data_IF_960822975435
#
_entry.id   IF_960822975435
#
_cell.length_a   1.000
_cell.length_b   1.000
_cell.length_c   1.000
_cell.angle_alpha   90.00
_cell.angle_beta   90.00
_cell.angle_gamma   90.00
#
_symmetry.space_group_name_H-M   'P 1'
#
loop_
_entity.id
_entity.type
_entity.pdbx_description
1 polymer ?
#
# COMPACT_ATOMS: atom_id res chain seq x y z
N UNK A 1 34.19 -15.98 -2.80
CA UNK A 1 32.89 -15.86 -2.63
C UNK A 1 32.00 -16.33 -3.71
N UNK A 2 31.07 -17.05 -2.88
CA UNK A 2 30.11 -18.09 -4.08
C UNK A 2 29.09 -17.23 -4.72
N UNK A 3 29.31 -17.46 -6.18
CA UNK A 3 28.79 -16.58 -7.14
C UNK A 3 26.82 -16.73 -7.04
N UNK A 4 25.96 -15.59 -7.07
CA UNK A 4 24.71 -15.46 -6.83
C UNK A 4 23.73 -15.80 -7.92
N UNK A 5 23.94 -17.17 -8.20
CA UNK A 5 23.33 -17.75 -10.34
C UNK A 5 22.33 -18.26 -9.28
N UNK A 6 21.04 -17.72 -9.47
CA UNK A 6 19.84 -19.04 -9.69
C UNK A 6 20.17 -20.63 -10.54
N UNK A 7 21.17 -21.43 -9.98
CA UNK A 7 21.75 -22.26 -10.76
C UNK A 7 21.06 -23.67 -11.11
N UNK A 8 19.33 -23.57 -11.14
CA UNK A 8 18.61 -24.86 -11.09
C UNK A 8 16.98 -24.30 -12.21
N UNK A 9 17.19 -24.90 -13.39
CA UNK A 9 15.79 -24.67 -13.83
C UNK A 9 14.40 -24.80 -12.52
N UNK A 10 13.85 -24.06 -12.47
CA UNK A 10 12.60 -24.33 -11.73
C UNK A 10 11.34 -23.91 -12.47
N UNK A 11 10.51 -24.92 -11.53
CA UNK A 11 8.96 -25.42 -11.61
C UNK A 11 8.35 -24.19 -10.69
N UNK A 12 7.44 -23.51 -10.87
CA UNK A 12 6.80 -22.11 -10.51
C UNK A 12 5.49 -21.97 -11.16
N UNK A 13 4.56 -21.87 -10.51
CA UNK A 13 3.20 -21.52 -10.54
C UNK A 13 3.25 -19.79 -10.44
N UNK A 14 2.29 -19.46 -11.62
CA UNK A 14 2.38 -17.93 -11.41
C UNK A 14 1.20 -17.49 -10.41
N UNK A 15 1.41 -16.28 -9.44
CA UNK A 15 0.81 -15.81 -8.58
C UNK A 15 -0.80 -15.33 -8.99
N UNK A 16 -0.70 -14.72 -10.39
CA UNK A 16 -1.40 -14.29 -10.99
C UNK A 16 -2.61 -15.02 -12.05
N UNK A 17 -2.02 -15.71 -12.41
CA UNK A 17 -2.95 -16.77 -13.50
C UNK A 17 -2.74 -18.23 -13.09
N UNK A 18 -2.30 -18.82 -12.24
CA UNK A 18 -1.91 -19.72 -12.19
C UNK A 18 -1.45 -21.20 -13.18
N UNK A 19 -0.70 -20.13 -13.98
CA UNK A 19 0.24 -20.89 -15.00
C UNK A 19 1.22 -21.65 -15.22
N UNK A 20 1.20 -22.70 -15.27
CA UNK A 20 3.14 -23.53 -14.64
C UNK A 20 3.73 -23.36 -15.36
N UNK A 21 5.05 -22.53 -14.92
CA UNK A 21 6.30 -22.83 -15.72
C UNK A 21 7.60 -22.86 -15.06
N UNK A 22 8.72 -23.04 -16.34
CA UNK A 22 9.71 -23.86 -15.99
C UNK A 22 10.28 -22.37 -16.47
N UNK A 23 11.30 -21.80 -14.86
CA UNK A 23 11.86 -20.32 -15.05
C UNK A 23 13.13 -21.18 -15.45
N UNK A 24 14.31 -20.51 -16.43
CA UNK A 24 15.46 -20.94 -16.88
C UNK A 24 16.15 -20.42 -15.58
N UNK A 25 17.35 -20.58 -15.20
CA UNK A 25 18.41 -19.87 -14.91
C UNK A 25 18.85 -18.64 -15.53
N UNK A 26 18.20 -17.59 -14.59
CA UNK A 26 18.55 -16.01 -14.80
C UNK A 26 19.80 -15.89 -14.78
N UNK A 27 20.33 -14.59 -15.71
CA UNK A 27 21.46 -13.27 -15.43
C UNK A 27 20.59 -12.54 -14.63
N UNK A 28 21.81 -11.61 -14.43
CA UNK A 28 21.38 -10.10 -13.45
C UNK A 28 20.63 -9.39 -13.90
N UNK A 29 20.84 -9.63 -15.33
CA UNK A 29 19.90 -8.55 -16.10
C UNK A 29 18.92 -8.86 -16.88
N UNK A 30 18.50 -10.34 -16.59
CA UNK A 30 17.03 -10.86 -16.94
C UNK A 30 15.74 -11.14 -15.92
N UNK A 31 15.06 -10.66 -16.16
CA UNK A 31 13.74 -11.16 -15.68
C UNK A 31 12.60 -12.06 -16.07
N UNK A 32 12.48 -12.81 -15.40
CA UNK A 32 11.38 -13.92 -15.93
C UNK A 32 9.82 -13.67 -16.06
N UNK A 33 9.20 -13.30 -17.63
CA UNK A 33 7.86 -13.11 -17.38
C UNK A 33 6.42 -13.92 -17.92
N UNK A 34 5.58 -14.18 -16.89
CA UNK A 34 4.64 -15.29 -17.59
C UNK A 34 4.01 -14.91 -19.00
N UNK A 35 4.29 -16.15 -19.32
CA UNK A 35 3.11 -15.77 -21.20
C UNK A 35 2.23 -15.73 -21.16
N UNK A 36 1.21 -16.23 -20.21
CA UNK A 36 -0.18 -15.96 -20.03
C UNK A 36 -0.39 -14.49 -19.93
N UNK A 37 0.02 -13.91 -18.82
CA UNK A 37 -0.69 -12.59 -17.83
C UNK A 37 0.69 -11.86 -17.92
N UNK A 38 1.83 -11.97 -18.69
CA UNK A 38 2.87 -10.66 -18.86
C UNK A 38 3.36 -10.48 -17.06
N UNK A 39 2.90 -11.24 -16.59
CA UNK A 39 3.80 -10.95 -15.03
C UNK A 39 4.58 -11.04 -14.44
N UNK A 40 6.00 -10.16 -14.33
CA UNK A 40 7.02 -10.79 -13.34
C UNK A 40 7.03 -11.84 -12.26
N UNK A 41 7.85 -12.79 -12.69
CA UNK A 41 7.86 -14.15 -11.68
C UNK A 41 9.39 -14.07 -10.87
N UNK A 42 10.05 -13.74 -11.76
CA UNK A 42 11.50 -14.17 -11.00
C UNK A 42 12.20 -12.61 -11.71
N UNK A 43 13.38 -11.97 -10.93
CA UNK A 43 14.13 -11.05 -10.78
C UNK A 43 15.38 -11.72 -10.63
N UNK A 44 16.11 -11.44 -12.00
CA UNK A 44 17.68 -12.07 -12.04
C UNK A 44 18.56 -10.92 -10.83
N UNK A 45 18.09 -10.18 -10.97
CA UNK A 45 19.38 -9.09 -9.79
C UNK A 45 18.87 -9.20 -8.70
N UNK A 46 19.52 -9.56 -7.55
CA UNK A 46 19.55 -9.48 -6.10
C UNK A 46 20.60 -8.68 -5.16
N UNK A 47 19.93 -8.06 -3.79
CA UNK A 47 21.13 -7.06 -3.37
C UNK A 47 21.23 -8.18 -2.31
N UNK A 48 22.25 -8.36 -1.52
CA UNK A 48 23.08 -8.29 -0.57
C UNK A 48 22.46 -7.98 0.53
N UNK A 49 21.53 -8.92 1.63
CA UNK A 49 21.06 -8.43 2.75
C UNK A 49 21.84 -7.25 3.81
N UNK A 50 22.53 -7.43 3.54
CA UNK A 50 23.73 -6.62 4.54
C UNK A 50 23.82 -5.04 3.92
N UNK A 51 23.49 -4.98 2.57
CA UNK A 51 22.79 -3.34 1.74
C UNK A 51 21.71 -2.96 2.53
N UNK A 52 20.81 -4.01 2.04
CA UNK A 52 19.44 -3.71 2.54
C UNK A 52 19.44 -3.56 3.82
N UNK A 53 20.00 -4.21 5.10
CA UNK A 53 20.21 -3.61 6.06
C UNK A 53 21.19 -2.71 6.80
N UNK A 54 21.93 -1.91 5.90
CA UNK A 54 22.78 -0.76 6.03
C UNK A 54 22.18 0.40 5.42
N UNK A 55 20.93 0.26 4.59
CA UNK A 55 20.07 1.20 4.14
C UNK A 55 19.03 1.25 4.98
N UNK A 56 17.98 -0.18 5.19
CA UNK A 56 17.30 0.11 6.75
C UNK A 56 17.94 0.66 7.77
N UNK A 57 19.18 0.33 8.54
CA UNK A 57 19.53 1.32 9.89
C UNK A 57 19.70 2.84 9.83
N UNK A 58 20.07 3.08 8.23
CA UNK A 58 20.21 4.41 8.24
C UNK A 58 18.64 5.24 8.33
N UNK A 59 17.89 4.43 7.37
CA UNK A 59 16.39 5.46 7.38
C UNK A 59 16.17 5.26 9.35
N UNK A 60 16.32 3.87 9.90
CA UNK A 60 15.86 3.92 11.45
C UNK A 60 16.49 4.88 11.96
N UNK A 61 17.90 5.29 11.70
CA UNK A 61 18.28 7.04 12.54
C UNK A 61 17.76 7.97 11.81
N UNK A 62 17.56 8.40 10.40
CA UNK A 62 16.83 9.07 10.13
C UNK A 62 15.32 9.95 10.52
N UNK A 63 14.60 8.43 10.73
CA UNK A 63 12.91 8.38 11.03
C UNK A 63 12.54 9.05 11.99
N UNK A 64 13.20 9.44 13.63
CA UNK A 64 12.99 10.18 14.71
C UNK A 64 13.05 11.43 14.44
N UNK A 65 14.36 11.79 13.72
CA UNK A 65 14.56 13.69 13.08
C UNK A 65 13.47 13.93 11.92
N UNK A 66 12.99 13.24 11.34
CA UNK A 66 12.19 13.28 10.66
C UNK A 66 10.24 13.19 10.81
N UNK A 67 10.18 12.88 12.15
CA UNK A 67 8.82 12.54 12.54
C UNK A 67 8.44 13.99 13.59
N UNK A 68 9.85 14.24 14.54
CA UNK A 68 10.12 15.29 15.82
C UNK A 68 9.99 16.42 14.91
N UNK A 69 11.23 16.74 14.02
CA UNK A 69 11.30 18.31 13.79
C UNK A 69 10.43 18.82 12.85
N UNK A 70 10.33 20.60 12.75
CA UNK A 70 8.99 20.49 12.52
C UNK A 70 9.22 20.70 10.25
N UNK A 71 8.37 20.26 9.74
CA UNK A 71 8.07 19.80 8.56
C UNK A 71 7.98 21.37 8.09
N UNK A 72 7.52 22.43 8.62
CA UNK A 72 6.33 23.39 7.79
C UNK A 72 6.59 24.78 9.45
N UNK A 73 7.08 25.59 8.77
CA UNK A 73 7.23 26.38 9.85
C UNK A 73 6.01 27.87 9.19
N UNK A 74 5.31 28.36 9.52
CA UNK A 74 4.22 29.73 9.34
C UNK A 74 4.80 30.31 10.31
N UNK A 75 4.40 32.02 10.01
CA UNK A 75 4.42 32.94 10.58
C UNK A 75 2.89 33.17 10.67
N UNK A 76 2.28 33.86 11.34
CA UNK A 76 1.03 34.21 11.47
C UNK A 76 0.88 35.38 12.43
N UNK A 77 1.00 36.27 12.38
CA UNK A 77 0.85 37.68 13.19
C UNK A 77 1.95 38.18 13.92
N UNK A 78 3.43 37.39 13.65
CA UNK A 78 4.45 37.72 14.29
C UNK A 78 4.98 36.30 15.14
N UNK A 79 3.92 35.40 15.34
CA UNK A 79 4.07 34.03 15.98
C UNK A 79 4.87 33.17 14.75
N UNK A 80 5.95 32.37 15.27
CA UNK A 80 6.30 31.18 14.58
C UNK A 80 5.80 29.81 14.61
N UNK A 81 5.29 29.17 14.14
CA UNK A 81 4.00 27.71 14.11
C UNK A 81 5.08 27.00 13.35
N UNK A 82 5.31 26.34 13.98
CA UNK A 82 5.76 24.50 13.79
C UNK A 82 4.89 23.66 13.82
N UNK A 83 4.87 23.17 12.81
CA UNK A 83 4.23 21.56 12.48
C UNK A 83 4.94 20.86 12.17
N UNK A 84 4.62 19.57 13.00
CA UNK A 84 5.84 18.00 12.74
C UNK A 84 4.44 17.19 12.45
N UNK A 85 4.90 16.00 11.86
CA UNK A 85 4.56 14.87 12.15
C UNK A 85 3.46 14.40 13.35
N UNK A 86 4.17 14.09 14.39
CA UNK A 86 4.17 13.86 15.41
C UNK A 86 2.69 14.49 16.09
N UNK A 87 2.99 16.49 15.88
CA UNK A 87 2.02 16.57 16.59
C UNK A 87 0.15 16.91 15.61
N UNK A 88 0.79 16.75 14.48
CA UNK A 88 -0.49 16.67 13.65
C UNK A 88 -1.40 15.36 14.13
N UNK A 89 -0.73 14.25 14.41
CA UNK A 89 -1.18 12.63 15.43
C UNK A 89 -1.22 12.90 16.27
N UNK A 90 -1.10 13.58 17.20
CA UNK A 90 -1.65 14.19 18.54
C UNK A 90 -2.79 14.63 18.70
N UNK A 91 -2.79 15.59 17.87
CA UNK A 91 -3.36 16.26 17.84
C UNK A 91 -5.25 15.70 17.26
N UNK A 92 -4.50 15.54 16.18
CA UNK A 92 -5.84 14.65 15.37
C UNK A 92 -6.54 13.69 16.33
N UNK A 93 -5.78 12.78 17.39
CA UNK A 93 -6.26 11.78 18.51
C UNK A 93 -7.00 12.68 19.03
N UNK A 94 -7.06 13.51 19.94
CA UNK A 94 -7.11 14.53 21.08
C UNK A 94 -8.65 14.87 20.76
N UNK A 95 -8.75 15.33 19.36
CA UNK A 95 -9.84 15.94 18.67
C UNK A 95 -11.18 15.74 18.58
N UNK A 96 -10.97 13.83 18.44
CA UNK A 96 -12.16 12.93 18.06
C UNK A 96 -12.02 12.36 17.78
N UNK A 97 -11.12 12.18 16.45
CA UNK A 97 -10.97 11.27 15.45
C UNK A 97 -9.69 10.40 15.34
N UNK A 98 -9.98 9.44 16.64
CA UNK A 98 -8.96 8.74 16.53
C UNK A 98 -8.35 7.33 15.71
N UNK A 99 -9.46 7.31 15.32
CA UNK A 99 -9.83 6.09 13.91
C UNK A 99 -8.71 6.54 12.71
N UNK A 100 -9.12 8.03 12.34
CA UNK A 100 -8.31 8.31 11.33
C UNK A 100 -6.81 8.77 11.76
N UNK A 101 -6.58 8.99 12.78
CA UNK A 101 -5.17 9.13 13.47
C UNK A 101 -4.60 8.55 13.75
N UNK A 102 -5.09 6.85 13.80
CA UNK A 102 -4.93 5.49 13.77
C UNK A 102 -4.40 4.89 12.92
N UNK A 103 -5.13 5.07 11.83
CA UNK A 103 -4.78 4.88 10.08
C UNK A 103 -3.36 5.67 9.59
N UNK A 104 -3.24 6.71 10.04
CA UNK A 104 -2.13 7.91 9.45
C UNK A 104 -1.12 7.32 10.32
N UNK A 105 -1.05 7.03 11.42
CA UNK A 105 0.17 6.49 12.19
C UNK A 105 0.32 5.44 11.70
N UNK A 106 -0.23 4.36 11.15
CA UNK A 106 -0.28 3.55 11.03
C UNK A 106 1.02 3.30 9.37
N UNK A 107 0.17 3.85 8.41
CA UNK A 107 0.62 3.92 7.31
C UNK A 107 2.15 4.86 7.12
N UNK A 108 2.04 5.79 7.63
CA UNK A 108 3.40 7.00 7.86
C UNK A 108 4.64 7.32 9.12
N UNK A 109 4.24 6.18 9.88
CA UNK A 109 5.01 5.95 11.05
C UNK A 109 5.49 4.74 11.67
N UNK A 110 4.18 3.86 11.83
CA UNK A 110 4.38 2.42 12.01
C UNK A 110 4.86 1.45 11.14
N UNK A 111 4.41 1.69 9.69
CA UNK A 111 4.84 0.05 8.61
C UNK A 111 6.20 0.86 8.18
N UNK A 112 6.72 2.01 7.76
CA UNK A 112 7.98 2.38 7.38
C UNK A 112 9.01 1.97 8.69
N UNK A 113 8.80 2.09 10.02
CA UNK A 113 9.40 1.75 10.95
C UNK A 113 9.25 0.24 10.95
N UNK A 114 8.40 -0.73 11.41
CA UNK A 114 8.19 -2.11 11.42
C UNK A 114 8.98 -2.47 9.84
N UNK A 115 8.92 -1.66 8.42
CA UNK A 115 9.85 -2.64 7.30
C UNK A 115 11.20 -2.25 7.27
N UNK A 116 11.66 -1.15 7.78
CA UNK A 116 12.95 -0.82 8.04
C UNK A 116 13.37 -2.00 9.18
N UNK A 117 12.84 -1.71 9.93
CA UNK A 117 12.94 -2.58 11.34
C UNK A 117 13.29 -3.69 10.75
N UNK A 118 12.43 -4.82 10.53
CA UNK A 118 12.07 -6.06 9.98
C UNK A 118 13.05 -6.56 9.05
N UNK A 119 13.69 -5.65 8.35
CA UNK A 119 15.03 -5.92 7.66
C UNK A 119 16.21 -5.86 8.27
N UNK A 120 16.51 -4.83 9.23
CA UNK A 120 17.53 -4.84 9.72
C UNK A 120 17.44 -6.06 10.91
N UNK A 121 16.20 -6.31 11.55
CA UNK A 121 16.29 -7.43 11.94
C UNK A 121 16.61 -9.08 11.24
N UNK A 122 16.19 -8.73 10.10
CA UNK A 122 16.60 -10.08 9.10
C UNK A 122 18.05 -10.20 9.35
N UNK A 123 18.69 -9.22 9.53
CA UNK A 123 20.40 -9.32 9.62
C UNK A 123 20.95 -9.77 11.14
N UNK A 124 20.34 -8.91 11.71
CA UNK A 124 20.18 -9.52 13.31
C UNK A 124 20.40 -11.06 13.73
N UNK A 125 18.91 -11.53 13.10
CA UNK A 125 18.68 -12.75 13.04
C UNK A 125 19.59 -13.93 12.33
N UNK A 126 19.66 -13.39 11.11
CA UNK A 126 20.43 -14.57 10.77
C UNK A 126 21.98 -14.55 11.28
N UNK A 127 22.89 -13.22 12.09
CA UNK A 127 24.29 -13.44 12.57
C UNK A 127 23.82 -14.18 14.00
N UNK A 128 22.58 -14.11 14.74
CA UNK A 128 22.22 -15.26 15.94
C UNK A 128 21.75 -16.60 15.69
N UNK A 129 21.82 -16.95 14.38
CA UNK A 129 20.24 -17.53 13.19
C UNK A 129 19.21 -18.04 14.35
N UNK A 130 18.81 -16.84 14.67
CA UNK A 130 16.62 -16.81 14.93
C UNK A 130 16.29 -17.27 13.25
N UNK A 131 14.93 -17.81 13.73
CA UNK A 131 13.75 -17.93 12.93
C UNK A 131 13.39 -17.06 12.04
N UNK A 132 13.84 -16.58 10.71
CA UNK A 132 13.48 -16.26 9.85
C UNK A 132 12.18 -15.89 9.10
N UNK A 133 11.62 -16.74 9.97
CA UNK A 133 10.07 -17.56 9.07
C UNK A 133 9.06 -16.08 9.64
N UNK A 134 8.76 -16.22 10.55
CA UNK A 134 7.66 -15.01 10.80
C UNK A 134 7.86 -12.98 10.56
N UNK A 135 9.03 -13.01 10.44
CA UNK A 135 9.42 -11.87 9.78
C UNK A 135 9.41 -11.68 8.50
N UNK A 136 9.60 -12.60 7.99
CA UNK A 136 9.71 -12.52 6.14
C UNK A 136 7.87 -12.64 6.00
N UNK A 137 7.29 -13.21 6.34
CA UNK A 137 5.70 -12.79 6.65
C UNK A 137 5.31 -11.77 6.85
N UNK A 138 5.75 -11.55 7.69
CA UNK A 138 5.63 -10.45 8.64
C UNK A 138 5.76 -8.92 6.94
N UNK A 139 7.08 -8.98 6.79
CA UNK A 139 7.75 -7.89 5.99
C UNK A 139 6.77 -7.78 4.70
N UNK A 140 6.34 -9.15 4.18
CA UNK A 140 5.94 -9.34 3.10
C UNK A 140 3.99 -8.77 2.80
N UNK A 141 3.73 -8.67 3.61
CA UNK A 141 2.12 -7.74 3.98
C UNK A 141 2.77 -6.68 4.39
N UNK A 142 3.69 -5.98 5.26
CA UNK A 142 3.86 -4.69 5.59
C UNK A 142 4.36 -3.46 4.60
N UNK A 143 4.79 -4.48 3.57
CA UNK A 143 5.67 -3.95 2.29
C UNK A 143 4.46 -2.82 2.06
N UNK A 144 2.98 -3.40 1.74
CA UNK A 144 1.83 -2.93 0.68
C UNK A 144 1.37 -1.27 1.61
N UNK A 145 1.56 -1.18 2.94
CA UNK A 145 1.23 -0.28 3.48
C UNK A 145 2.41 0.85 3.96
N UNK A 146 3.39 0.70 3.61
CA UNK A 146 4.50 1.55 3.81
C UNK A 146 3.84 2.77 2.49
N UNK A 147 3.45 4.15 2.74
CA UNK A 147 3.20 5.23 2.29
C UNK A 147 3.84 6.59 2.72
N UNK A 148 5.16 6.79 2.95
CA UNK A 148 5.94 7.53 3.19
C UNK A 148 6.40 8.69 2.01
N UNK A 149 6.20 7.67 0.69
CA UNK A 149 5.93 9.08 -0.68
C UNK A 149 4.99 9.79 -0.65
N UNK A 150 3.69 9.03 -0.65
CA UNK A 150 2.44 9.43 -0.65
C UNK A 150 2.49 10.56 0.45
N UNK A 151 3.04 10.19 1.73
CA UNK A 151 2.84 11.38 2.82
C UNK A 151 3.66 12.48 2.05
N UNK A 152 4.70 12.56 1.37
CA UNK A 152 5.89 13.40 0.74
C UNK A 152 4.99 14.62 -0.33
N UNK A 153 4.10 13.64 -0.82
CA UNK A 153 3.31 14.38 -1.68
C UNK A 153 2.22 15.72 -1.33
N UNK A 154 1.52 14.53 0.13
CA UNK A 154 -0.13 15.26 0.83
C UNK A 154 0.84 16.34 1.50
N UNK A 155 2.57 16.67 1.76
CA UNK A 155 3.03 17.86 2.63
C UNK A 155 2.86 18.72 1.41
N UNK A 156 3.42 18.85 0.14
CA UNK A 156 3.69 19.30 -1.02
C UNK A 156 1.96 20.40 -0.73
N UNK A 157 0.88 19.32 -1.59
CA UNK A 157 -0.57 19.69 -1.87
C UNK A 157 -1.17 20.35 -0.02
N UNK A 158 -0.52 20.12 0.87
CA UNK A 158 -0.82 21.03 2.11
C UNK A 158 -0.37 22.55 2.15
N UNK A 159 1.15 22.59 1.92
CA UNK A 159 1.94 23.47 1.66
C UNK A 159 0.83 24.52 0.60
N UNK A 160 0.57 24.04 -0.43
CA UNK A 160 -0.06 24.66 -1.32
C UNK A 160 -1.77 25.55 -0.78
N UNK A 161 -2.26 24.48 -0.48
CA UNK A 161 -3.39 25.07 0.60
C UNK A 161 -3.43 26.28 1.47
N UNK A 162 -2.08 25.82 1.99
CA UNK A 162 -2.09 27.15 3.40
C UNK A 162 -1.50 28.16 2.94
N UNK A 163 -0.76 28.77 1.81
CA UNK A 163 0.15 29.58 1.04
C UNK A 163 -0.85 30.73 0.83
N UNK A 164 -1.74 30.59 0.56
CA UNK A 164 -3.16 31.47 0.71
C UNK A 164 -3.26 32.27 1.65
N UNK A 165 -3.25 31.88 2.90
CA UNK A 165 -3.43 32.35 4.53
C UNK A 165 -2.27 32.69 5.12
N UNK A 166 -0.84 32.18 5.13
CA UNK A 166 0.10 32.83 5.64
C UNK A 166 1.46 32.26 4.79
N UNK A 167 2.34 33.19 4.97
CA UNK A 167 4.13 32.87 4.76
C UNK A 167 4.11 31.43 5.13
N UNK A 168 5.01 30.52 4.58
CA UNK A 168 5.64 29.23 4.28
C UNK A 168 7.11 29.19 4.14
N UNK A 169 8.10 28.84 5.41
CA UNK A 169 8.85 28.28 5.59
C UNK A 169 9.63 27.03 5.59
N UNK A 170 10.10 26.32 4.94
CA UNK A 170 10.30 25.09 5.05
C UNK A 170 11.17 24.89 6.05
N UNK A 171 10.66 23.91 7.10
CA UNK A 171 11.53 23.52 8.60
C UNK A 171 12.83 22.40 8.09
N UNK A 172 13.75 22.19 9.39
CA UNK A 172 14.77 21.33 9.23
C UNK A 172 14.10 19.99 8.80
N UNK A 173 13.15 19.76 8.77
CA UNK A 173 12.65 18.39 8.92
C UNK A 173 12.13 18.03 7.81
N UNK A 174 12.11 18.64 6.61
CA UNK A 174 11.91 18.71 5.02
C UNK A 174 13.36 17.98 4.76
N UNK A 175 14.47 17.95 5.01
CA UNK A 175 15.51 17.29 4.57
C UNK A 175 15.64 16.03 5.11
N UNK A 176 15.56 15.45 6.27
CA UNK A 176 15.22 14.13 6.61
C UNK A 176 13.96 13.13 6.45
N UNK A 177 13.22 14.13 6.04
CA UNK A 177 11.67 13.58 5.31
C UNK A 177 12.12 13.03 4.26
N UNK A 178 12.96 13.99 3.05
CA UNK A 178 13.23 13.76 1.47
C UNK A 178 14.00 12.33 1.61
N UNK A 179 14.96 12.62 2.60
CA UNK A 179 16.37 11.42 2.40
C UNK A 179 15.67 9.79 2.74
N UNK A 180 14.87 10.05 3.86
CA UNK A 180 13.77 9.03 4.47
C UNK A 180 13.46 8.23 3.32
N UNK A 181 12.28 8.91 2.89
CA UNK A 181 11.23 9.03 1.36
C UNK A 181 11.99 7.85 0.87
N UNK A 182 13.30 8.32 0.28
CA UNK A 182 14.60 8.18 -0.98
C UNK A 182 15.00 7.06 -0.57
N UNK A 183 15.30 6.28 0.81
CA UNK A 183 16.08 5.35 1.24
C UNK A 183 14.90 4.53 1.14
N UNK A 184 13.67 4.49 1.57
CA UNK A 184 12.38 3.61 2.06
C UNK A 184 12.07 3.66 0.88
N UNK A 185 11.80 4.04 -0.42
CA UNK A 185 11.62 3.55 -2.04
C UNK A 185 12.83 2.80 -2.18
N UNK A 186 13.91 3.22 -2.50
CA UNK A 186 15.12 2.36 -2.54
C UNK A 186 15.06 0.97 -2.05
N UNK A 187 14.83 0.94 -0.74
CA UNK A 187 14.46 -0.39 0.13
C UNK A 187 13.21 -1.69 -0.97
N UNK A 188 11.92 -0.53 -1.29
CA UNK A 188 11.24 -1.44 -1.42
C UNK A 188 10.91 -2.14 -2.93
N UNK A 189 11.99 -0.98 -3.85
CA UNK A 189 12.11 -1.82 -5.56
C UNK A 189 13.26 -2.39 -4.81
N UNK A 190 14.54 -3.04 -4.53
CA UNK A 190 15.30 -4.04 -4.16
C UNK A 190 14.87 -5.35 -3.05
N UNK A 191 14.36 -4.83 -2.33
CA UNK A 191 13.20 -5.60 -1.19
C UNK A 191 12.40 -6.34 -2.33
N UNK A 192 13.59 -8.34 -2.52
CA UNK A 192 12.85 -9.01 -3.03
C UNK A 192 12.55 -10.39 -2.30
N UNK A 193 11.20 -10.80 -1.94
CA UNK A 193 10.64 -11.69 -0.79
C UNK A 193 10.90 -12.91 -0.98
N UNK A 194 10.61 -13.25 -2.38
CA UNK A 194 10.88 -14.27 -2.96
C UNK A 194 11.70 -15.03 -3.21
N UNK A 195 13.12 -14.29 -3.47
CA UNK A 195 14.49 -14.60 -3.21
C UNK A 195 15.28 -14.66 -2.29
N UNK A 196 14.83 -13.68 -1.14
CA UNK A 196 14.82 -14.30 0.47
C UNK A 196 14.64 -15.35 0.89
N UNK A 197 13.68 -15.73 0.63
CA UNK A 197 12.85 -17.37 1.19
C UNK A 197 13.66 -18.29 0.59
N UNK A 198 13.82 -18.17 -1.04
CA UNK A 198 14.56 -19.15 -1.20
C UNK A 198 16.00 -19.46 -0.72
N UNK A 199 17.08 -18.42 -0.13
CA UNK A 199 18.28 -18.06 -0.37
C UNK A 199 18.35 -18.86 1.36
N UNK A 200 16.97 -18.68 1.97
CA UNK A 200 17.19 -19.04 3.44
C UNK A 200 16.48 -20.73 3.66
N UNK A 201 15.78 -20.55 3.17
CA UNK A 201 14.70 -21.90 2.83
C UNK A 201 15.02 -22.56 1.62
N UNK A 202 15.43 -22.90 1.26
CA UNK A 202 15.24 -23.75 -0.35
C UNK A 202 14.92 -24.91 0.06
N UNK A 203 14.03 -25.21 -0.85
CA UNK A 203 13.19 -26.59 -0.95
C UNK A 203 13.31 -27.07 -2.42
N UNK A 204 13.65 -28.66 -2.61
CA UNK A 204 13.65 -29.40 -3.64
C UNK A 204 12.36 -28.76 -4.21
N UNK A 205 13.30 -28.33 -6.19
CA UNK A 205 12.15 -28.39 -7.26
C UNK A 205 11.34 -29.72 -7.30
N UNK A 206 9.72 -29.12 -7.35
CA UNK A 206 9.35 -30.46 -7.87
C UNK A 206 9.99 -31.30 -8.74
N UNK A 207 9.75 -32.81 -8.66
CA UNK A 207 10.34 -33.45 -9.79
C UNK A 207 8.99 -33.44 -11.02
N UNK A 208 9.64 -33.46 -12.66
CA UNK A 208 9.09 -33.67 -13.35
C UNK A 208 8.02 -34.62 -13.77
N UNK A 209 7.82 -35.48 -12.77
CA UNK A 209 6.94 -36.30 -12.77
C UNK A 209 5.89 -35.90 -12.02
N UNK A 210 6.04 -34.89 -10.98
CA UNK A 210 4.75 -34.27 -9.96
C UNK A 210 3.58 -33.97 -11.37
N UNK A 211 2.17 -34.80 -11.08
CA UNK A 211 1.32 -34.19 -11.92
C UNK A 211 1.07 -32.56 -11.38
N UNK A 212 0.74 -32.13 -12.53
CA UNK A 212 0.72 -30.72 -12.51
C UNK A 212 -0.74 -29.96 -11.64
N UNK A 213 -1.21 -30.69 -11.69
CA UNK A 213 -2.58 -30.27 -10.60
C UNK A 213 -2.19 -30.31 -8.78
N UNK A 214 -1.33 -30.82 -8.67
CA UNK A 214 -0.94 -31.44 -7.25
C UNK A 214 0.18 -30.08 -7.06
N UNK A 215 0.92 -30.02 -7.95
CA UNK A 215 1.81 -28.23 -7.70
C UNK A 215 0.47 -27.34 -7.32
N UNK A 216 0.92 -26.81 -5.72
CA UNK A 216 0.21 -25.27 -5.76
C UNK A 216 0.64 -24.51 -5.40
N UNK A 217 0.50 -23.33 -5.91
CA UNK A 217 0.98 -22.21 -5.27
C UNK A 217 0.51 -21.14 -3.93
N UNK A 218 1.96 -21.54 -2.95
CA UNK A 218 1.36 -20.90 -1.64
C UNK A 218 1.87 -19.22 -1.58
N UNK A 219 0.73 -18.55 -1.12
CA UNK A 219 0.93 -17.06 -1.93
C UNK A 219 1.77 -16.34 -1.36
N UNK A 220 2.07 -16.72 0.43
CA UNK A 220 2.43 -16.16 1.20
C UNK A 220 4.08 -16.28 1.45
N UNK A 221 4.48 -17.62 0.90
CA UNK A 221 6.06 -17.21 0.66
C UNK A 221 6.45 -17.40 -1.04
N UNK A 222 5.69 -17.84 -2.28
CA UNK A 222 5.60 -17.71 -3.55
C UNK A 222 6.40 -19.61 -3.68
N UNK A 223 6.41 -19.80 -2.65
CA UNK A 223 6.74 -21.30 -2.84
C UNK A 223 5.76 -21.99 -4.19
N UNK A 224 6.09 -22.96 -5.28
CA UNK A 224 5.46 -23.73 -5.80
C UNK A 224 5.45 -25.29 -5.61
N UNK A 225 4.83 -25.98 -5.08
CA UNK A 225 5.16 -27.66 -4.66
C UNK A 225 4.22 -28.17 -4.16
N UNK A 226 4.22 -29.50 -3.65
CA UNK A 226 3.13 -30.08 -2.80
C UNK A 226 2.91 -29.84 -1.56
N UNK A 227 1.52 -29.43 -0.87
CA UNK A 227 1.59 -29.18 0.33
C UNK A 227 1.63 -30.50 1.38
N UNK A 228 2.28 -30.46 2.74
CA UNK A 228 2.81 -31.59 3.34
C UNK A 228 1.24 -32.44 3.59
N UNK A 229 1.74 -33.32 3.97
CA UNK A 229 -0.04 -34.33 4.95
C UNK A 229 -0.86 -33.63 5.55
N UNK A 230 -0.52 -32.38 6.07
CA UNK A 230 -1.31 -31.51 6.43
C UNK A 230 -1.87 -30.62 5.80
N UNK A 231 -1.62 -30.52 4.74
CA UNK A 231 -2.32 -29.66 3.85
C UNK A 231 -1.47 -27.92 3.97
N UNK A 232 -0.38 -28.03 4.46
CA UNK A 232 0.21 -26.85 5.04
C UNK A 232 1.47 -26.74 3.93
N UNK A 233 2.09 -25.57 3.97
CA UNK A 233 3.22 -25.36 2.88
C UNK A 233 4.40 -25.82 3.64
N UNK A 234 5.45 -26.79 3.36
CA UNK A 234 6.72 -26.95 3.86
C UNK A 234 7.51 -26.19 4.48
N UNK A 235 7.24 -25.00 3.28
CA UNK A 235 8.62 -23.45 3.45
C UNK A 235 7.96 -22.71 4.47
N UNK A 236 6.66 -22.25 4.70
CA UNK A 236 5.94 -21.12 5.72
C UNK A 236 5.30 -21.64 6.57
N UNK A 237 5.29 -22.78 6.62
CA UNK A 237 3.95 -23.77 7.10
C UNK A 237 2.74 -23.16 7.02
N UNK A 238 2.20 -22.26 6.36
CA UNK A 238 0.90 -21.71 6.12
C UNK A 238 -0.07 -22.53 5.54
N UNK A 239 -1.49 -22.52 5.17
CA UNK A 239 -2.06 -23.86 4.65
C UNK A 239 -2.15 -23.09 3.23
N UNK A 240 -1.96 -24.26 2.17
CA UNK A 240 -1.61 -24.26 0.95
C UNK A 240 -2.98 -25.00 0.72
N UNK A 241 -3.37 -23.59 -0.41
CA UNK A 241 -5.19 -24.41 -0.97
C UNK A 241 -4.85 -23.57 -2.68
N UNK A 242 -5.75 -24.07 -3.29
CA UNK A 242 -5.66 -23.58 -4.85
C UNK A 242 -6.47 -22.22 -5.65
N UNK A 243 -7.32 -21.73 -4.36
CA UNK A 243 -7.96 -20.61 -4.44
C UNK A 243 -7.97 -19.94 -2.86
N UNK A 244 -8.58 -18.59 -2.70
CA UNK A 244 -8.30 -18.01 -1.36
C UNK A 244 -10.51 -18.77 -1.00
N UNK A 245 -10.23 -18.80 0.32
CA UNK A 245 -11.40 -19.22 0.60
C UNK A 245 -12.18 -18.07 1.25
N UNK A 246 -13.92 -17.94 0.29
CA UNK A 246 -14.58 -16.78 0.55
C UNK A 246 -14.11 -15.57 -0.41
N UNK A 247 -13.17 -15.78 -0.96
CA UNK A 247 -12.56 -14.86 -1.89
C UNK A 247 -13.67 -13.15 -2.52
N UNK A 248 -14.59 -13.83 -3.69
CA UNK A 248 -15.70 -13.43 -3.81
C UNK A 248 -16.58 -12.68 -3.03
N UNK A 249 -16.79 -13.49 -1.69
CA UNK A 249 -17.87 -12.75 -0.69
C UNK A 249 -16.80 -11.70 -0.06
N UNK A 250 -15.67 -11.94 0.55
CA UNK A 250 -15.35 -10.70 1.54
C UNK A 250 -15.33 -9.56 0.63
N UNK A 251 -14.78 -9.77 -0.96
CA UNK A 251 -14.55 -8.62 -1.91
C UNK A 251 -15.68 -8.20 -1.81
N UNK A 252 -17.11 -8.84 -2.01
CA UNK A 252 -18.23 -7.95 -2.41
C UNK A 252 -18.80 -7.41 -1.04
N UNK A 253 -18.96 -7.83 0.31
CA UNK A 253 -19.32 -7.10 1.26
C UNK A 253 -18.08 -5.72 1.47
N UNK A 254 -16.49 -5.71 1.37
CA UNK A 254 -15.75 -4.89 1.05
C UNK A 254 -16.17 -3.23 0.51
N UNK A 255 -16.51 -3.83 -0.79
CA UNK A 255 -16.90 -3.18 -1.98
C UNK A 255 -18.26 -2.90 -1.44
N UNK A 256 -19.13 -3.22 -1.75
CA UNK A 256 -20.40 -2.43 -0.64
C UNK A 256 -20.48 -1.78 0.06
N UNK A 257 -19.69 -2.09 1.48
CA UNK A 257 -19.41 -1.45 2.78
C UNK A 257 -18.61 -0.19 1.90
N UNK A 258 -17.92 0.21 1.16
CA UNK A 258 -17.09 1.22 0.52
C UNK A 258 -18.07 2.26 -0.22
N UNK A 259 -19.35 1.11 -0.51
CA UNK A 259 -20.03 2.68 -1.49
C UNK A 259 -21.05 3.11 -0.43
N UNK A 260 -21.33 2.21 0.27
CA UNK A 260 -22.26 3.24 1.54
C UNK A 260 -21.89 4.42 2.15
N UNK A 261 -20.48 4.11 2.63
CA UNK A 261 -19.06 4.96 3.34
C UNK A 261 -19.00 6.24 2.35
N UNK A 262 -18.74 6.18 0.99
CA UNK A 262 -18.37 7.05 0.00
C UNK A 262 -19.81 8.10 -0.05
N UNK A 263 -20.58 7.39 -0.45
CA UNK A 263 -22.04 8.62 0.07
C UNK A 263 -21.98 9.78 0.68
N UNK A 264 -21.65 9.56 2.50
CA UNK A 264 -21.86 10.54 3.63
C UNK A 264 -20.22 10.95 3.26
N UNK A 265 -19.50 10.64 2.82
CA UNK A 265 -18.33 11.06 3.08
C UNK A 265 -18.08 11.77 1.59
N UNK A 266 -18.55 11.89 0.62
CA UNK A 266 -19.06 13.85 -0.26
C UNK A 266 -19.80 14.20 0.19
N UNK A 267 -21.39 13.94 0.60
CA UNK A 267 -22.14 14.86 1.05
C UNK A 267 -21.66 15.79 2.34
N UNK A 268 -20.97 15.49 3.56
CA UNK A 268 -20.67 15.60 4.76
C UNK A 268 -19.64 16.45 4.86
N UNK A 269 -19.50 17.42 5.59
CA UNK A 269 -17.85 18.21 5.33
C UNK A 269 -17.06 17.32 5.76
N UNK A 270 -16.12 17.53 5.46
CA UNK A 270 -15.05 17.12 5.72
C UNK A 270 -13.59 17.97 6.49
N UNK A 271 -13.97 19.43 6.63
CA UNK A 271 -13.22 20.52 7.40
C UNK A 271 -14.53 21.25 8.07
N UNK A 272 -13.80 21.75 9.08
CA UNK A 272 -14.92 22.79 9.92
C UNK A 272 -13.58 23.56 10.04
N UNK A 273 -13.68 25.02 9.58
CA UNK A 273 -13.14 26.06 10.22
C UNK A 273 -13.33 27.10 10.70
N UNK A 274 -13.08 27.68 11.45
CA UNK A 274 -13.62 28.86 12.52
C UNK A 274 -12.53 30.11 12.16
N UNK A 275 -13.40 31.03 11.47
CA UNK A 275 -12.58 32.19 11.30
C UNK A 275 -13.00 33.57 11.59
N UNK A 276 -12.95 34.09 12.85
CA UNK A 276 -13.87 35.30 13.56
C UNK A 276 -14.86 34.51 14.21
N UNK A 277 -14.96 33.23 15.15
CA UNK A 277 -15.84 32.91 14.84
C UNK A 277 -17.22 32.61 14.52
N UNK A 278 -16.78 32.92 13.07
CA UNK A 278 -17.86 32.49 11.68
C UNK A 278 -17.48 30.65 11.59
N UNK A 279 -18.26 29.71 11.54
CA UNK A 279 -18.31 28.41 11.53
C UNK A 279 -18.70 28.20 10.13
N UNK A 280 -17.19 28.07 9.39
CA UNK A 280 -17.26 27.89 7.40
C UNK A 280 -17.36 26.05 7.86
N UNK A 281 -17.98 25.43 6.81
CA UNK A 281 -17.91 24.15 6.36
C UNK A 281 -17.67 23.99 5.31
N UNK A 282 -16.51 22.99 4.82
CA UNK A 282 -15.93 22.66 3.57
C UNK A 282 -16.47 21.26 3.34
N UNK A 283 -17.25 21.05 2.54
CA UNK A 283 -17.45 19.90 1.80
C UNK A 283 -16.04 19.02 1.04
N UNK A 284 -15.16 18.45 0.37
CA UNK A 284 -14.38 18.23 -0.50
C UNK A 284 -14.90 18.58 -1.60
N UNK A 285 -15.89 18.80 -2.07
CA UNK A 285 -16.79 19.63 -3.39
C UNK A 285 -16.04 20.96 -3.50
N UNK A 286 -16.50 21.72 -2.51
CA UNK A 286 -16.50 23.16 -1.83
C UNK A 286 -15.25 23.64 -1.61
N UNK A 287 -14.19 22.88 -0.88
CA UNK A 287 -13.00 22.87 -1.06
C UNK A 287 -11.99 22.77 -2.21
N UNK A 288 -12.39 22.16 -3.23
CA UNK A 288 -11.66 21.88 -4.76
C UNK A 288 -12.63 23.51 -5.56
N UNK A 289 -13.42 23.86 -5.43
CA UNK A 289 -14.28 25.11 -5.81
C UNK A 289 -13.54 26.33 -5.39
N UNK A 290 -13.17 26.32 -4.14
CA UNK A 290 -12.32 27.27 -3.35
C UNK A 290 -11.24 27.60 -4.27
N UNK A 291 -10.21 26.07 -4.04
CA UNK A 291 -9.01 26.52 -5.20
C UNK A 291 -9.29 26.86 -6.69
N UNK A 292 -10.16 26.76 -7.47
CA UNK A 292 -10.35 26.81 -8.85
C UNK A 292 -10.86 28.79 -8.94
N UNK A 293 -11.38 28.89 -7.66
CA UNK A 293 -11.84 30.79 -7.63
C UNK A 293 -10.43 30.81 -7.24
N UNK A 294 -9.20 30.70 -6.41
CA UNK A 294 -8.24 31.05 -6.04
C UNK A 294 -7.40 31.03 -7.02
N UNK A 295 -7.50 30.97 -8.19
CA UNK A 295 -6.80 30.75 -9.80
C UNK A 295 -5.52 29.42 -9.85
N UNK A 296 -5.76 28.85 -8.50
CA UNK A 296 -4.88 27.54 -7.98
C UNK A 296 -5.51 26.23 -8.99
N UNK A 297 -6.27 26.17 -10.24
CA UNK A 297 -6.55 25.31 -11.03
C UNK A 297 -5.51 23.80 -11.05
N UNK A 298 -4.55 24.02 -10.93
CA UNK A 298 -3.37 22.85 -11.28
C UNK A 298 -3.81 21.50 -10.20
N UNK A 299 -3.56 22.28 -8.59
CA UNK A 299 -3.79 21.65 -7.52
C UNK A 299 -5.14 21.22 -7.48
N UNK A 300 -6.40 22.02 -7.33
CA UNK A 300 -7.76 21.61 -7.68
C UNK A 300 -8.06 20.55 -8.25
N UNK A 301 -7.56 20.26 -10.15
CA UNK A 301 -7.76 18.85 -10.81
C UNK A 301 -6.69 18.13 -9.76
N UNK A 302 -5.43 17.92 -9.01
CA UNK A 302 -5.08 17.26 -8.33
C UNK A 302 -5.76 16.67 -6.89
N UNK A 303 -6.62 17.20 -6.37
CA UNK A 303 -7.28 17.25 -5.10
C UNK A 303 -8.91 16.39 -5.95
N UNK A 304 -9.07 16.63 -6.59
CA UNK A 304 -10.47 15.88 -7.53
C UNK A 304 -10.24 14.90 -7.73
N UNK A 305 -8.81 14.73 -8.59
CA UNK A 305 -8.82 13.39 -9.25
C UNK A 305 -8.30 12.69 -7.75
N UNK A 306 -7.81 12.61 -6.70
CA UNK A 306 -6.88 11.98 -5.72
C UNK A 306 -8.54 11.84 -4.89
N UNK A 307 -9.17 12.57 -4.55
CA UNK A 307 -10.32 12.51 -3.58
C UNK A 307 -11.60 12.09 -4.17
N UNK A 308 -11.83 12.58 -5.02
CA UNK A 308 -13.54 12.03 -5.88
C UNK A 308 -13.07 10.73 -6.77
N UNK A 309 -11.94 11.14 -7.90
CA UNK A 309 -12.00 10.34 -9.05
C UNK A 309 -11.75 8.57 -8.64
N UNK A 310 -10.25 8.57 -8.30
CA UNK A 310 -9.36 7.73 -8.02
C UNK A 310 -10.90 6.80 -6.62
N UNK A 311 -11.36 6.81 -5.71
CA UNK A 311 -12.06 6.24 -4.85
C UNK A 311 -13.34 5.55 -5.89
N UNK A 312 -13.91 6.35 -6.45
CA UNK A 312 -14.97 5.72 -7.41
C UNK A 312 -14.60 4.69 -8.40
N UNK A 313 -13.79 5.32 -9.40
CA UNK A 313 -12.66 4.51 -10.42
C UNK A 313 -12.46 3.14 -9.29
N UNK A 314 -11.95 3.16 -8.41
CA UNK A 314 -11.51 1.98 -7.88
C UNK A 314 -12.84 1.08 -7.58
N UNK A 315 -13.82 1.70 -7.00
CA UNK A 315 -15.20 0.82 -6.45
C UNK A 315 -15.58 0.04 -8.17
N UNK A 316 -15.74 1.57 -9.29
CA UNK A 316 -16.37 1.04 -10.64
C UNK A 316 -15.82 -0.27 -10.98
N UNK A 317 -14.19 -0.16 -11.03
CA UNK A 317 -13.67 -1.08 -11.52
C UNK A 317 -13.81 -2.34 -10.74
N UNK A 318 -13.55 -2.53 -9.09
CA UNK A 318 -13.49 -3.47 -8.45
C UNK A 318 -15.25 -4.16 -8.85
N UNK A 319 -16.21 -3.51 -8.58
CA UNK A 319 -17.43 -4.41 -8.99
C UNK A 319 -17.68 -4.72 -10.57
N UNK A 320 -17.27 -4.11 -11.46
CA UNK A 320 -17.16 -4.42 -12.82
C UNK A 320 -16.65 -6.43 -12.77
N UNK A 321 -14.82 -6.30 -12.12
CA UNK A 321 -14.42 -7.53 -11.91
C UNK A 321 -15.26 -8.26 -11.75
N UNK A 322 -15.85 -8.41 -10.22
CA UNK A 322 -17.02 -9.04 -9.36
C UNK A 322 -17.99 -9.43 -10.16
N UNK A 323 -18.56 -8.53 -10.83
CA UNK A 323 -19.61 -9.07 -11.54
C UNK A 323 -19.34 -9.90 -13.06
N UNK A 324 -18.35 -9.56 -13.73
CA UNK A 324 -17.37 -10.54 -14.46
C UNK A 324 -17.35 -11.98 -14.18
N UNK A 325 -16.67 -12.38 -13.00
CA UNK A 325 -16.76 -13.39 -12.14
C UNK A 325 -17.69 -13.93 -11.66
N UNK A 326 -18.74 -13.10 -11.03
CA UNK A 326 -19.79 -14.17 -10.78
C UNK A 326 -20.51 -14.37 -11.97
N UNK A 327 -21.03 -13.64 -12.66
CA UNK A 327 -22.11 -14.11 -14.02
C UNK A 327 -21.19 -14.25 -15.01
N UNK A 328 -19.85 -14.79 -14.95
CA UNK A 328 -19.46 -15.72 -15.78
C UNK A 328 -18.86 -15.02 -17.59
N UNK A 329 -19.51 -13.48 -17.61
CA UNK A 329 -18.68 -12.76 -18.42
C UNK A 329 -17.82 -12.69 -19.28
N UNK A 330 -17.96 -13.05 -20.29
CA UNK A 330 -16.99 -13.52 -21.52
C UNK A 330 -15.94 -12.11 -21.79
N UNK A 331 -15.23 -11.44 -20.75
CA UNK A 331 -14.43 -10.39 -20.99
C UNK A 331 -13.16 -11.09 -21.52
N UNK A 332 -12.48 -9.91 -22.26
CA UNK A 332 -10.73 -10.42 -22.54
C UNK A 332 -10.45 -10.06 -21.51
N UNK A 333 -9.76 -11.05 -21.24
CA UNK A 333 -8.84 -11.74 -20.06
C UNK A 333 -7.81 -10.44 -19.14
N UNK A 334 -6.99 -10.15 -20.40
CA UNK A 334 -5.73 -9.19 -20.62
C UNK A 334 -6.56 -8.23 -20.01
N UNK A 335 -7.76 -7.41 -20.50
CA UNK A 335 -8.39 -6.28 -19.85
C UNK A 335 -8.74 -6.41 -18.69
N UNK A 336 -9.25 -7.40 -17.85
CA UNK A 336 -9.47 -7.41 -16.32
C UNK A 336 -8.46 -7.60 -15.12
N UNK A 337 -7.44 -8.17 -16.38
CA UNK A 337 -5.68 -8.43 -15.30
C UNK A 337 -5.55 -6.49 -15.40
N UNK A 338 -5.04 -5.90 -16.36
CA UNK A 338 -4.88 -4.79 -16.59
C UNK A 338 -5.84 -3.92 -15.67
N UNK A 339 -7.32 -3.64 -16.01
CA UNK A 339 -8.01 -3.31 -15.02
C UNK A 339 -7.41 -3.10 -13.47
N UNK A 340 -7.53 -4.85 -13.14
CA UNK A 340 -6.87 -5.02 -11.37
C UNK A 340 -5.63 -3.97 -11.30
N UNK A 341 -4.28 -4.45 -12.36
CA UNK A 341 -3.52 -3.75 -11.94
C UNK A 341 -3.26 -2.20 -12.12
N UNK A 342 -3.69 -1.63 -12.71
CA UNK A 342 -4.35 -0.10 -12.45
C UNK A 342 -4.60 0.11 -11.14
N UNK A 343 -5.90 -0.92 -10.53
CA UNK A 343 -6.45 -0.37 -9.57
C UNK A 343 -5.72 -1.02 -8.68
N UNK A 344 -4.61 -1.96 -8.27
CA UNK A 344 -3.53 -2.23 -7.34
C UNK A 344 -2.52 -1.06 -7.06
N UNK A 345 -2.12 -0.50 -8.23
CA UNK A 345 -1.55 0.59 -8.44
C UNK A 345 -1.97 1.94 -7.81
N UNK A 346 -3.15 2.49 -8.02
CA UNK A 346 -3.52 3.49 -7.44
C UNK A 346 -3.72 3.37 -6.46
N UNK A 347 -4.31 2.10 -5.62
CA UNK A 347 -4.88 1.92 -4.37
C UNK A 347 -3.86 2.54 -3.18
N UNK A 348 -2.45 2.95 -3.53
CA UNK A 348 -1.72 3.80 -2.29
C UNK A 348 -2.00 5.14 -2.49
N UNK A 349 -2.44 5.41 -2.88
CA UNK A 349 -2.57 6.98 -3.43
C UNK A 349 -3.97 7.76 -2.78
N UNK A 350 -4.85 6.54 -2.80
CA UNK A 350 -6.05 6.84 -1.93
C UNK A 350 -5.91 7.44 -0.49
N UNK A 351 -4.83 7.33 -0.14
CA UNK A 351 -4.69 7.70 1.41
C UNK A 351 -3.91 9.05 1.44
N UNK A 352 -3.79 10.20 0.06
CA UNK A 352 -3.24 11.32 0.22
C UNK A 352 -3.90 12.10 1.06
N UNK A 353 -5.49 12.42 0.88
CA UNK A 353 -6.57 13.11 1.51
C UNK A 353 -6.12 13.10 3.19
N UNK A 354 -5.95 11.90 3.87
CA UNK A 354 -6.00 11.65 4.89
C UNK A 354 -5.29 12.25 5.41
N UNK A 355 -3.57 11.91 5.02
CA UNK A 355 -2.13 12.86 5.06
C UNK A 355 -2.60 14.09 5.20
N UNK A 356 -2.79 15.12 4.09
CA UNK A 356 -2.99 15.78 4.29
C UNK A 356 -3.81 16.85 5.03
N UNK A 357 -5.23 16.26 5.50
CA UNK A 357 -6.05 16.58 6.67
C UNK A 357 -5.01 16.25 7.62
N UNK A 358 -4.60 15.51 8.32
CA UNK A 358 -3.39 15.61 9.45
C UNK A 358 -2.45 16.39 8.98
N UNK A 359 -2.06 17.28 8.49
CA UNK A 359 -1.26 17.66 7.47
C UNK A 359 -1.72 19.52 8.00
N UNK A 360 -3.05 19.38 7.95
CA UNK A 360 -4.11 20.69 8.34
C UNK A 360 -4.09 20.54 9.71
N UNK A 361 -4.49 19.41 10.49
CA UNK A 361 -4.48 19.51 11.84
C UNK A 361 -3.50 19.89 12.46
N UNK A 362 -2.34 19.90 12.30
CA UNK A 362 -1.20 20.16 12.48
C UNK A 362 -0.89 21.50 12.66
N UNK A 363 -0.92 22.15 11.13
CA UNK A 363 -0.76 23.98 10.93
C UNK A 363 -1.62 24.74 10.93
N UNK A 364 -2.90 24.21 10.95
CA UNK A 364 -4.02 25.57 11.22
C UNK A 364 -4.68 25.26 12.73
N UNK A 365 -4.47 24.26 13.12
CA UNK A 365 -5.39 24.37 14.66
C UNK A 365 -4.53 24.83 15.69
N UNK A 366 -4.79 26.13 16.30
CA UNK A 366 -4.06 26.56 17.69
C UNK A 366 -5.28 27.54 18.11
N UNK A 367 -5.65 27.19 19.29
CA UNK A 367 -6.85 27.64 19.83
C UNK A 367 -6.96 28.95 20.04
N UNK A 368 -6.33 30.12 19.85
CA UNK A 368 -6.51 31.34 20.08
C UNK A 368 -6.81 32.28 18.01
N UNK A 369 -6.72 31.56 17.33
CA UNK A 369 -6.51 32.30 16.29
C UNK A 369 -7.58 31.89 15.16
N UNK A 370 -7.43 30.43 14.51
CA UNK A 370 -7.88 29.79 13.64
C UNK A 370 -7.97 28.34 14.56
N UNK A 371 -9.45 27.76 14.39
CA UNK A 371 -9.84 26.18 14.38
C UNK A 371 -10.11 25.70 13.79
N UNK A 372 -9.18 24.54 13.16
CA UNK A 372 -9.61 23.43 11.81
C UNK A 372 -9.91 22.23 12.57
N UNK A 373 -11.19 21.75 12.75
CA UNK A 373 -11.69 20.57 12.82
C UNK A 373 -11.84 19.68 11.70
N UNK A 374 -11.53 18.44 12.01
CA UNK A 374 -12.28 17.61 11.31
C UNK A 374 -13.75 17.61 11.19
N UNK A 375 -14.24 17.37 9.85
CA UNK A 375 -16.02 17.03 9.96
C UNK A 375 -16.23 15.82 9.99
N UNK A 376 -17.66 15.14 10.20
CA UNK A 376 -17.68 13.81 10.18
C UNK A 376 -17.51 13.12 9.07
N UNK A 377 -17.15 13.49 7.91
CA UNK A 377 -17.18 12.85 6.31
C UNK A 377 -15.43 12.73 6.44
N UNK A 378 -14.96 12.87 7.37
CA UNK A 378 -13.11 12.26 7.19
C UNK A 378 -13.65 10.67 8.21
N UNK A 379 -14.50 10.34 9.00
CA UNK A 379 -14.71 9.31 8.93
C UNK A 379 -14.54 8.42 7.66
N UNK A 380 -15.93 8.58 7.32
CA UNK A 380 -16.33 7.71 6.34
C UNK A 380 -15.18 7.85 5.33
N UNK A 381 -15.10 8.99 5.03
CA UNK A 381 -13.94 9.35 3.69
C UNK A 381 -12.97 7.64 4.09
N UNK A 382 -12.29 7.58 5.58
CA UNK A 382 -11.22 7.29 6.24
C UNK A 382 -11.46 5.16 6.00
N UNK A 383 -12.77 5.11 6.26
CA UNK A 383 -13.55 4.07 6.25
C UNK A 383 -13.56 3.34 4.63
N UNK A 384 -14.36 4.24 3.83
CA UNK A 384 -14.13 3.85 2.27
C UNK A 384 -12.94 3.42 1.64
N UNK A 385 -12.03 4.40 1.88
CA UNK A 385 -10.55 3.76 1.39
C UNK A 385 -10.09 2.73 2.12
N UNK A 386 -10.01 2.79 3.67
CA UNK A 386 -9.45 1.37 3.78
C UNK A 386 -10.29 0.12 3.33
N UNK A 387 -11.36 0.23 3.32
CA UNK A 387 -12.25 -0.76 2.50
C UNK A 387 -12.14 -1.58 1.15
N UNK A 388 -11.84 -0.22 0.51
CA UNK A 388 -11.35 -0.48 -1.13
C UNK A 388 -9.69 -1.10 -0.75
N UNK A 389 -8.76 -0.82 0.32
CA UNK A 389 -7.79 -1.31 0.23
C UNK A 389 -7.92 -3.31 0.74
N UNK A 390 -8.90 -2.90 1.17
CA UNK A 390 -8.42 -4.71 1.60
C UNK A 390 -9.78 -5.43 0.57
N UNK A 391 -10.65 -4.75 0.04
CA UNK A 391 -10.97 -5.53 -1.36
C UNK A 391 -10.13 -5.96 -2.86
N UNK A 392 -9.28 -5.23 -2.64
CA UNK A 392 -7.69 -5.65 -3.45
C UNK A 392 -7.04 -6.57 -2.85
N UNK A 393 -6.43 -6.27 -1.91
CA UNK A 393 -5.62 -7.48 -1.12
C UNK A 393 -6.65 -9.16 -1.31
N UNK A 394 -8.15 -8.74 -1.04
CA UNK A 394 -8.96 -9.86 -0.84
C UNK A 394 -9.32 -10.72 -2.07
N UNK A 395 -9.04 -9.66 -3.19
CA UNK A 395 -9.44 -10.01 -4.70
C UNK A 395 -8.69 -11.05 -5.04
N UNK A 396 -8.90 -12.41 -5.51
CA UNK A 396 -8.23 -13.42 -6.19
C UNK A 396 -8.27 -13.24 -7.90
N UNK A 397 -7.11 -12.80 -8.41
CA UNK A 397 -7.13 -12.71 -9.74
C UNK A 397 -7.39 -13.92 -10.19
N UNK A 398 -6.92 -14.94 -9.73
CA UNK A 398 -6.78 -16.20 -10.49
C UNK A 398 -8.06 -17.09 -10.75
N UNK A 399 -9.68 -16.59 -10.24
CA UNK A 399 -11.08 -16.41 -9.78
C UNK A 399 -10.96 -16.10 -11.92
N UNK A 400 -10.51 -14.68 -12.09
CA UNK A 400 -10.82 -14.52 -13.50
C UNK A 400 -10.51 -15.73 -14.30
N UNK A 401 -9.53 -16.34 -14.73
CA UNK A 401 -9.48 -17.32 -15.40
C UNK A 401 -9.84 -18.84 -15.12
N UNK A 402 -10.25 -19.09 -14.02
CA UNK A 402 -11.38 -19.94 -13.97
C UNK A 402 -12.81 -19.85 -14.81
N UNK A 403 -13.41 -18.79 -15.03
CA UNK A 403 -14.14 -18.73 -15.58
C UNK A 403 -14.12 -19.33 -17.01
N UNK A 404 -12.85 -19.18 -17.93
CA UNK A 404 -12.95 -19.56 -19.01
C UNK A 404 -12.00 -20.69 -19.11
N UNK A 405 -11.57 -21.32 -17.71
CA UNK A 405 -11.23 -22.55 -17.76
C UNK A 405 -12.71 -23.21 -18.29
N UNK A 406 -12.85 -24.28 -19.38
CA UNK A 406 -13.70 -25.32 -19.98
C UNK A 406 -13.60 -26.11 -18.57
N UNK A 407 -15.00 -26.37 -18.47
CA UNK A 407 -15.38 -27.57 -16.93
C UNK A 407 -14.83 -28.22 -17.76
N UNK A 408 -13.39 -28.78 -16.99
CA UNK A 408 -12.93 -30.41 -17.52
C UNK A 408 -14.41 -30.95 -17.05
N UNK A 409 -15.30 -31.51 -17.39
CA UNK A 409 -15.77 -33.25 -16.85
C UNK A 409 -14.87 -33.83 -15.80
N UNK A 410 -14.59 -33.78 -14.84
CA UNK A 410 -14.45 -34.87 -13.68
C UNK A 410 -15.88 -35.29 -12.93
N UNK A 411 -16.17 -35.82 -14.43
CA UNK A 411 -17.39 -36.96 -13.80
C UNK A 411 -16.89 -37.96 -12.54
N UNK A 412 -17.61 -38.38 -12.14
CA UNK A 412 -18.31 -39.00 -10.47
C UNK A 412 -17.28 -38.75 -9.50
#
# INVERSE_FOLDING_TARGET
MPKHHLSQLRVARCGYCDCLLQIPPLMRNQNAECPRCMSVTAYGRDWSLNRLAAIALAALILMPLAYTEPLLKINLFGVNINASLWEGLWQMAWQGFPVTATLVLLCAVAAPALFAGGIFYLWIARRFRWSLRPCLLILEKLKEWVMLDVYLLALGVTAFKIRDYALLNGGFGLIPLFLLTLLMTLLMIHFNPAQLWQRYYPLPVPSSNTPPEQILHCPHCHYSGQPNVAGRCPRCLMKMRARYQQSLQKTWAAVLAAIVMLLPANLLPISILYVRGVRAEDTIMSGILSLVQNNNVPIAIIVFVASILVPLVKIVVMLALLISVQFRIGWRRRWQLNLFRFVSIIGRWSMLDLFVLALMMSLVDRDQILSFTLGPAAFFFCAAVYLTMLAAEWFDTRLIWDVHAKPTTSRT
#
